data_IF_157434934645
#
_entry.id   IF_157434934645
#
_cell.length_a   1.000
_cell.length_b   1.000
_cell.length_c   1.000
_cell.angle_alpha   90.00
_cell.angle_beta   90.00
_cell.angle_gamma   90.00
#
_symmetry.space_group_name_H-M   'P 1'
#
loop_
_entity.id
_entity.type
_entity.pdbx_description
1 polymer ?
#
# COMPACT_ATOMS: atom_id res chain seq x y z
N UNK A 1 -9.84 1.70 14.33
CA UNK A 1 -8.63 1.37 13.22
C UNK A 1 -8.65 2.52 11.93
N UNK A 2 -7.93 2.80 12.22
CA UNK A 2 -6.90 3.70 10.54
C UNK A 2 -6.20 3.57 10.59
N UNK A 3 -6.06 3.99 8.93
CA UNK A 3 -4.59 4.04 8.26
C UNK A 3 -3.51 4.23 8.32
N UNK A 4 -3.65 4.96 9.42
CA UNK A 4 -2.27 5.27 9.91
C UNK A 4 -1.56 4.29 11.14
N UNK A 5 -3.17 3.45 11.85
CA UNK A 5 -2.24 2.39 12.78
C UNK A 5 -2.05 1.72 11.79
N UNK A 6 -2.94 1.25 10.45
CA UNK A 6 -2.51 0.12 9.79
C UNK A 6 -1.14 -0.27 9.54
N UNK A 7 -0.73 0.97 9.28
CA UNK A 7 0.53 1.21 8.67
C UNK A 7 1.80 0.97 9.83
N UNK A 8 1.25 1.54 11.22
CA UNK A 8 2.19 1.27 12.49
C UNK A 8 2.25 -0.69 12.43
N UNK A 9 0.78 -0.91 12.50
CA UNK A 9 0.93 -2.39 12.99
C UNK A 9 1.37 -3.08 11.60
N UNK A 10 1.39 -3.20 10.71
CA UNK A 10 2.53 -3.68 9.45
C UNK A 10 3.59 -3.93 9.93
N UNK A 11 4.42 -2.32 10.67
CA UNK A 11 5.60 -2.32 10.73
C UNK A 11 5.90 -2.88 12.12
N UNK A 12 4.67 -3.36 13.26
CA UNK A 12 4.71 -3.67 14.79
C UNK A 12 4.91 -5.43 14.17
N UNK A 13 4.23 -5.78 12.98
CA UNK A 13 4.20 -7.57 12.07
C UNK A 13 5.54 -8.28 12.15
N UNK A 14 6.59 -7.67 10.84
CA UNK A 14 7.84 -7.45 10.96
C UNK A 14 8.55 -7.16 11.70
N UNK A 15 8.51 -6.22 12.70
CA UNK A 15 9.08 -6.41 14.55
C UNK A 15 8.84 -7.81 14.75
N UNK A 16 7.23 -7.99 14.77
CA UNK A 16 7.55 -9.51 15.75
C UNK A 16 7.79 -10.29 15.15
N UNK A 17 7.77 -10.83 13.91
CA UNK A 17 8.62 -11.75 13.03
C UNK A 17 10.54 -11.92 13.57
N UNK A 18 11.11 -11.02 13.35
CA UNK A 18 12.01 -10.53 14.00
C UNK A 18 12.43 -10.84 14.87
N UNK A 19 11.61 -9.73 16.29
CA UNK A 19 12.03 -10.74 17.82
C UNK A 19 11.63 -12.16 18.22
N UNK A 20 10.14 -12.67 17.52
CA UNK A 20 10.91 -13.95 17.75
C UNK A 20 11.87 -15.36 17.30
N UNK A 21 12.01 -14.29 15.81
CA UNK A 21 13.17 -15.22 15.21
C UNK A 21 14.28 -15.44 16.52
N UNK A 22 14.59 -13.51 16.53
CA UNK A 22 16.14 -13.54 17.39
C UNK A 22 16.04 -13.82 18.71
N UNK A 23 15.04 -13.44 19.46
CA UNK A 23 15.34 -13.67 21.08
C UNK A 23 14.14 -14.94 21.52
N UNK A 24 13.01 -15.60 20.49
CA UNK A 24 11.94 -16.01 21.00
C UNK A 24 11.09 -14.69 22.02
N UNK A 25 11.03 -13.68 21.82
CA UNK A 25 9.70 -12.58 21.95
C UNK A 25 8.78 -12.52 21.36
N UNK A 26 7.66 -13.24 21.72
CA UNK A 26 6.32 -13.42 20.80
C UNK A 26 5.40 -11.87 21.76
N UNK A 27 6.08 -11.18 22.45
CA UNK A 27 5.18 -10.50 23.21
C UNK A 27 4.80 -8.95 21.90
N UNK A 28 5.50 -8.96 20.91
CA UNK A 28 4.41 -8.35 19.95
C UNK A 28 3.51 -8.89 19.14
N UNK A 29 3.68 -9.68 18.91
CA UNK A 29 2.23 -10.81 18.23
C UNK A 29 1.36 -10.59 19.40
N UNK A 30 1.75 -11.29 20.59
CA UNK A 30 0.28 -10.83 21.48
C UNK A 30 -0.17 -9.86 21.87
N UNK A 31 0.29 -8.92 21.29
CA UNK A 31 -0.32 -7.55 21.53
C UNK A 31 -1.12 -7.54 20.24
N UNK A 32 -0.65 -7.54 19.25
CA UNK A 32 -1.68 -7.72 17.70
C UNK A 32 -2.90 -8.50 18.08
N UNK A 33 -2.63 -9.50 18.64
CA UNK A 33 -3.57 -10.37 18.53
C UNK A 33 -4.44 -10.19 19.61
N UNK A 34 -4.09 -9.37 20.54
CA UNK A 34 -5.13 -8.44 21.51
C UNK A 34 -5.74 -7.46 21.02
N UNK A 35 -5.15 -6.64 20.15
CA UNK A 35 -6.09 -5.54 19.20
C UNK A 35 -6.97 -5.99 18.09
N UNK A 36 -6.64 -7.28 17.71
CA UNK A 36 -7.12 -7.54 16.63
C UNK A 36 -8.93 -8.47 17.79
N UNK A 37 -8.66 -8.65 18.99
CA UNK A 37 -9.48 -9.42 19.51
C UNK A 37 -10.37 -7.91 20.28
N UNK A 38 -9.63 -7.24 20.33
CA UNK A 38 -10.47 -5.83 20.94
C UNK A 38 -11.92 -5.57 19.89
N UNK A 39 -11.19 -5.36 18.47
CA UNK A 39 -11.75 -4.96 17.62
C UNK A 39 -12.71 -6.08 17.23
N UNK A 40 -12.72 -7.17 17.08
CA UNK A 40 -13.28 -8.15 16.85
C UNK A 40 -12.93 -8.43 15.14
N UNK A 41 -11.48 -8.49 14.97
CA UNK A 41 -10.96 -8.68 14.05
C UNK A 41 -11.75 -8.16 12.97
N UNK A 42 -12.60 -6.81 12.76
CA UNK A 42 -13.17 -6.01 12.16
C UNK A 42 -12.29 -5.29 11.14
N UNK A 43 -12.48 -5.38 9.70
CA UNK A 43 -11.91 -4.05 9.47
C UNK A 43 -12.92 -2.48 9.74
N UNK A 44 -12.53 -0.94 9.61
CA UNK A 44 -13.09 -0.16 9.40
C UNK A 44 -14.51 -0.13 8.72
N UNK A 45 -15.19 1.14 8.85
CA UNK A 45 -16.63 1.07 8.84
C UNK A 45 -17.00 1.29 7.59
N UNK A 46 -16.15 2.19 6.37
CA UNK A 46 -16.49 2.26 5.37
C UNK A 46 -16.05 0.94 4.16
N UNK A 47 -17.14 0.30 3.69
CA UNK A 47 -17.30 -0.68 2.88
C UNK A 47 -15.99 -0.92 1.92
N UNK A 48 -16.36 0.08 0.50
CA UNK A 48 -15.52 0.30 -0.67
C UNK A 48 -14.27 0.79 -0.17
N UNK A 49 -14.04 1.49 1.03
CA UNK A 49 -12.99 2.57 1.30
C UNK A 49 -11.64 1.77 1.38
N UNK A 50 -10.44 2.02 0.46
CA UNK A 50 -9.57 1.56 0.42
C UNK A 50 -8.49 1.21 2.12
N UNK A 51 -8.66 2.32 2.84
CA UNK A 51 -7.95 2.49 4.30
C UNK A 51 -8.64 1.74 5.37
N UNK A 52 -9.92 1.69 5.16
CA UNK A 52 -10.74 0.82 6.11
C UNK A 52 -10.42 -0.88 6.15
N UNK A 53 -10.62 -1.10 5.23
CA UNK A 53 -9.64 -2.52 4.88
C UNK A 53 -8.21 -2.83 4.93
N UNK A 54 -7.12 -1.68 5.44
CA UNK A 54 -5.77 -2.10 5.27
C UNK A 54 -5.77 -3.10 6.35
N UNK A 55 -6.29 -2.96 7.50
CA UNK A 55 -5.94 -3.35 8.65
C UNK A 55 -6.08 -4.95 8.57
N UNK A 56 -6.46 -5.07 7.26
CA UNK A 56 -7.03 -6.45 6.71
C UNK A 56 -5.42 -7.59 6.13
N UNK A 57 -4.55 -6.58 6.22
CA UNK A 57 -2.94 -7.23 6.13
C UNK A 57 -2.58 -7.87 7.02
N UNK A 58 -2.29 -7.14 8.60
CA UNK A 58 -2.28 -7.75 9.95
C UNK A 58 -3.23 -8.86 9.99
N UNK A 59 -4.45 -8.71 10.24
CA UNK A 59 -4.87 -9.69 10.43
C UNK A 59 -5.30 -11.18 9.57
N UNK A 60 -4.72 -11.19 8.55
CA UNK A 60 -4.75 -12.00 7.44
C UNK A 60 -3.04 -13.06 7.93
N UNK A 61 -1.93 -12.12 8.03
CA UNK A 61 -0.73 -12.67 8.60
C UNK A 61 -1.08 -13.20 9.78
N UNK A 62 -1.83 -12.69 11.05
CA UNK A 62 -1.73 -13.36 12.23
C UNK A 62 -2.88 -15.04 11.71
N UNK A 63 -3.89 -14.81 10.85
CA UNK A 63 -4.12 -15.76 10.29
C UNK A 63 -3.42 -17.38 9.98
N UNK A 64 -2.36 -16.51 9.61
CA UNK A 64 -1.75 -17.72 8.62
C UNK A 64 -0.20 -18.38 9.52
N UNK A 65 0.04 -17.43 10.77
CA UNK A 65 0.48 -17.85 12.14
C UNK A 65 -0.69 -18.85 12.63
N UNK A 66 -1.73 -18.23 13.07
CA UNK A 66 -2.00 -18.94 14.54
C UNK A 66 -3.17 -19.83 14.07
N UNK A 67 -3.84 -19.81 12.83
CA UNK A 67 -5.00 -20.74 12.31
C UNK A 67 -6.38 -20.06 12.82
N UNK A 68 -6.46 -19.36 13.38
CA UNK A 68 -7.79 -19.12 13.77
C UNK A 68 -8.30 -18.43 13.05
N UNK A 69 -9.67 -18.93 12.49
CA UNK A 69 -10.76 -18.10 11.38
C UNK A 69 -10.88 -17.27 11.91
N UNK A 70 -11.39 -16.61 13.09
CA UNK A 70 -11.51 -15.18 13.82
C UNK A 70 -11.16 -14.06 13.08
N UNK A 71 -9.76 -14.26 12.68
CA UNK A 71 -8.68 -13.60 12.45
C UNK A 71 -8.90 -13.40 10.92
N UNK A 72 -9.35 -14.01 9.82
CA UNK A 72 -9.52 -13.64 8.82
C UNK A 72 -11.01 -13.35 8.37
N UNK A 73 -11.89 -14.28 8.88
CA UNK A 73 -13.22 -14.13 8.53
C UNK A 73 -14.00 -12.66 7.98
N UNK A 74 -13.65 -11.57 8.99
CA UNK A 74 -14.06 -10.75 8.84
C UNK A 74 -13.55 -9.63 7.39
N UNK A 75 -12.55 -9.95 7.12
CA UNK A 75 -11.42 -8.99 6.44
C UNK A 75 -12.10 -9.92 4.70
N UNK A 76 -12.09 -11.26 4.78
CA UNK A 76 -12.51 -12.04 4.07
C UNK A 76 -14.08 -11.73 3.51
N UNK A 77 -14.50 -11.80 4.04
CA UNK A 77 -16.35 -11.51 4.03
C UNK A 77 -16.44 -10.00 3.38
N UNK A 78 -15.92 -8.91 3.71
CA UNK A 78 -15.97 -8.00 2.95
C UNK A 78 -15.39 -7.56 1.67
N UNK A 79 -13.80 -8.82 1.58
CA UNK A 79 -13.08 -8.91 0.08
C UNK A 79 -14.13 -9.36 -0.79
N UNK A 80 -14.83 -9.90 0.06
CA UNK A 80 -16.04 -10.90 -0.99
C UNK A 80 -17.20 -9.96 -1.26
N UNK A 81 -17.61 -9.63 -0.85
CA UNK A 81 -19.09 -8.30 -0.85
C UNK A 81 -18.29 -7.40 -1.59
N UNK A 82 -17.48 -6.88 -1.57
CA UNK A 82 -16.85 -5.77 -2.67
C UNK A 82 -16.83 -6.28 -3.85
N UNK A 83 -15.87 -7.64 -4.17
CA UNK A 83 -15.34 -7.92 -5.78
C UNK A 83 -16.91 -8.38 -6.34
N UNK A 84 -18.01 -8.95 -5.58
CA UNK A 84 -19.11 -9.28 -6.09
C UNK A 84 -20.32 -7.66 -6.23
N UNK A 85 -19.85 -6.92 -5.44
CA UNK A 85 -20.71 -6.00 -5.71
C UNK A 85 -19.53 -4.65 -6.01
N UNK A 86 -18.55 -4.57 -7.26
CA UNK A 86 -17.63 -3.52 -7.34
C UNK A 86 -18.66 -2.56 -7.79
N UNK A 87 -17.63 -0.82 -6.93
CA UNK A 87 -18.22 0.55 -7.58
C UNK A 87 -18.19 0.68 -8.90
N UNK A 88 -19.22 1.49 -9.57
CA UNK A 88 -18.85 1.97 -10.44
C UNK A 88 -18.30 3.21 -10.56
N UNK A 89 -18.03 3.90 -9.52
CA UNK A 89 -17.82 5.71 -9.31
C UNK A 89 -17.18 5.94 -10.18
N UNK A 90 -17.16 7.47 -10.17
CA UNK A 90 -15.26 7.96 -10.87
C UNK A 90 -14.71 7.75 -10.59
N UNK A 91 -13.36 7.80 -11.42
CA UNK A 91 -11.63 7.87 -11.07
C UNK A 91 -11.45 9.40 -10.62
N UNK A 92 -12.14 10.12 -10.83
CA UNK A 92 -11.91 11.68 -10.25
C UNK A 92 -12.25 11.73 -8.84
N UNK A 93 -11.15 12.19 -8.03
CA UNK A 93 -11.42 12.71 -6.74
C UNK A 93 -12.21 13.97 -6.27
N UNK A 94 -13.47 13.80 -6.03
CA UNK A 94 -14.19 14.98 -5.22
C UNK A 94 -14.39 14.65 -3.67
N UNK A 95 -13.78 15.07 -2.83
CA UNK A 95 -14.40 14.80 -1.31
C UNK A 95 -15.59 14.75 -0.57
N UNK A 96 -16.56 16.27 -1.43
CA UNK A 96 -17.49 16.64 -1.15
C UNK A 96 -18.71 15.17 -1.72
N UNK A 97 -18.36 14.58 -2.65
CA UNK A 97 -19.06 13.27 -3.23
C UNK A 97 -18.29 11.94 -2.89
N UNK A 98 -18.97 10.95 -2.02
CA UNK A 98 -18.93 9.54 -1.46
C UNK A 98 -18.64 8.74 -2.40
N UNK A 99 -19.23 8.82 -3.82
CA UNK A 99 -19.34 7.77 -4.23
C UNK A 99 -17.11 7.71 -5.18
N UNK A 100 -17.00 8.80 -5.01
CA UNK A 100 -15.28 9.22 -5.62
C UNK A 100 -14.42 8.38 -4.59
N UNK A 101 -14.96 7.92 -3.61
CA UNK A 101 -13.86 7.40 -2.41
C UNK A 101 -13.93 5.31 -2.61
N UNK A 102 -15.01 5.73 -3.16
CA UNK A 102 -15.20 3.85 -3.53
C UNK A 102 -14.25 3.18 -4.57
N UNK A 103 -13.78 3.94 -5.31
CA UNK A 103 -12.66 3.26 -6.12
C UNK A 103 -11.32 3.66 -5.44
N UNK A 104 -9.97 3.03 -5.94
CA UNK A 104 -8.80 3.43 -5.77
C UNK A 104 -8.64 4.62 -6.03
N UNK A 105 -8.83 6.41 -5.62
CA UNK A 105 -8.61 7.34 -6.80
C UNK A 105 -7.48 8.04 -6.34
N UNK A 106 -7.28 8.02 -5.38
CA UNK A 106 -5.75 8.36 -4.50
C UNK A 106 -4.99 7.21 -4.45
N UNK A 107 -3.53 7.64 -4.91
CA UNK A 107 -2.04 6.90 -4.75
C UNK A 107 -1.90 6.29 -3.33
N UNK A 108 -2.15 6.23 -2.73
CA UNK A 108 -1.86 5.46 -1.36
C UNK A 108 -3.04 4.63 -1.11
N UNK A 109 -4.23 4.39 -2.00
CA UNK A 109 -5.04 3.51 -1.86
C UNK A 109 -4.55 1.91 -1.96
N UNK A 110 -2.89 2.47 -3.19
CA UNK A 110 -2.28 1.25 -3.53
C UNK A 110 -1.42 0.83 -2.79
N UNK A 111 -1.30 1.17 -1.11
CA UNK A 111 -0.70 0.40 -0.34
C UNK A 111 -1.37 -0.24 0.69
N UNK A 112 -2.92 0.56 0.80
CA UNK A 112 -3.54 0.15 1.92
C UNK A 112 -4.53 -0.93 1.52
N UNK A 113 -5.03 -1.16 0.54
CA UNK A 113 -5.93 -2.73 -0.19
C UNK A 113 -5.33 -3.68 -1.34
N UNK A 114 -4.22 -3.16 -2.40
CA UNK A 114 -4.12 -4.38 -3.08
C UNK A 114 -2.79 -5.91 -2.32
N UNK A 115 -2.84 -5.40 -1.11
CA UNK A 115 -1.97 -6.24 -0.48
C UNK A 115 -2.80 -7.99 0.46
N UNK A 116 -4.07 -6.94 0.63
CA UNK A 116 -5.25 -8.17 1.34
C UNK A 116 -5.85 -8.44 0.23
N UNK A 117 -6.20 -8.25 -1.30
CA UNK A 117 -6.79 -9.09 -1.95
C UNK A 117 -5.82 -10.21 -2.68
N UNK A 118 -4.60 -9.73 -2.91
CA UNK A 118 -3.36 -10.62 -2.94
C UNK A 118 -3.33 -11.81 -1.82
N UNK A 119 -3.00 -11.46 -0.58
CA UNK A 119 -2.95 -12.65 0.31
C UNK A 119 -4.47 -13.58 0.38
N UNK A 120 -5.88 -12.70 0.30
CA UNK A 120 -6.80 -13.99 0.27
C UNK A 120 -7.11 -14.33 -1.24
N UNK A 121 -6.60 -14.02 -2.37
CA UNK A 121 -6.20 -15.05 -3.31
C UNK A 121 -5.31 -16.08 -3.29
N UNK A 122 -3.63 -16.12 -2.45
CA UNK A 122 -3.13 -16.78 -2.27
C UNK A 122 -3.93 -17.87 -1.53
N UNK A 123 -4.53 -17.59 -0.21
CA UNK A 123 -5.03 -18.17 1.00
C UNK A 123 -5.74 -19.28 0.21
N UNK A 124 -6.65 -18.55 -0.47
CA UNK A 124 -8.24 -19.11 -1.24
C UNK A 124 -8.24 -19.51 -2.89
N UNK A 125 -7.49 -19.36 -2.89
CA UNK A 125 -7.47 -19.93 -4.50
C UNK A 125 -8.46 -18.83 -5.90
N UNK A 126 -9.42 -18.20 -4.73
CA UNK A 126 -10.38 -17.49 -5.54
C UNK A 126 -9.79 -16.16 -6.31
N UNK A 127 -10.09 -16.52 -8.11
CA UNK A 127 -9.56 -15.43 -8.72
C UNK A 127 -9.91 -14.17 -8.84
N UNK A 128 -11.56 -14.32 -8.26
CA UNK A 128 -12.31 -12.98 -8.35
C UNK A 128 -11.18 -11.61 -7.51
N UNK A 129 -10.67 -11.93 -6.24
CA UNK A 129 -9.88 -11.15 -5.69
C UNK A 129 -8.68 -10.45 -5.94
N UNK A 130 -7.60 -11.31 -7.25
CA UNK A 130 -6.64 -10.89 -8.11
C UNK A 130 -7.01 -10.19 -9.60
N UNK A 131 -8.42 -10.39 -10.26
CA UNK A 131 -8.96 -9.97 -10.86
C UNK A 131 -9.46 -8.47 -10.58
N UNK A 132 -10.45 -8.33 -9.58
CA UNK A 132 -10.75 -7.13 -8.66
C UNK A 132 -9.39 -6.33 -8.59
N UNK A 133 -8.89 -6.74 -8.01
CA UNK A 133 -7.14 -6.12 -7.28
C UNK A 133 -6.56 -5.44 -8.67
N UNK A 134 -6.17 -6.00 -9.80
CA UNK A 134 -5.69 -5.53 -10.74
C UNK A 134 -6.58 -4.80 -11.80
N UNK A 135 -7.76 -5.08 -11.69
CA UNK A 135 -8.29 -3.81 -12.19
C UNK A 135 -8.82 -2.24 -12.05
N UNK A 136 -9.02 -2.47 -10.37
CA UNK A 136 -8.81 -0.90 -9.56
C UNK A 136 -7.33 -0.70 -9.81
N UNK A 137 -6.45 -1.06 -9.74
CA UNK A 137 -5.09 -0.93 -9.59
C UNK A 137 -4.42 -0.13 -10.77
N UNK A 138 -4.96 -0.87 -12.01
CA UNK A 138 -4.77 -0.34 -13.28
C UNK A 138 -5.65 0.87 -13.33
N UNK A 139 -6.77 1.31 -13.05
CA UNK A 139 -7.21 2.25 -13.58
C UNK A 139 -6.92 3.57 -12.94
N UNK A 140 -5.98 3.18 -11.40
CA UNK A 140 -5.82 3.98 -10.61
C UNK A 140 -3.68 4.52 -11.63
N UNK A 141 -3.25 3.36 -12.06
CA UNK A 141 -2.23 3.74 -12.51
C UNK A 141 -2.19 4.52 -13.86
N UNK A 142 -3.69 3.99 -14.91
CA UNK A 142 -3.72 5.15 -15.95
C UNK A 142 -4.02 6.36 -15.75
N UNK A 143 -4.61 6.66 -14.56
CA UNK A 143 -5.02 7.92 -14.07
C UNK A 143 -4.11 8.72 -13.28
N UNK A 144 -2.85 8.24 -12.49
CA UNK A 144 -2.29 8.82 -11.65
C UNK A 144 -0.47 8.63 -12.22
N UNK A 145 -0.34 8.00 -12.83
CA UNK A 145 1.26 7.44 -12.92
C UNK A 145 1.88 8.34 -14.05
N UNK A 146 2.06 9.28 -13.74
CA UNK A 146 3.10 10.04 -14.67
C UNK A 146 4.15 9.58 -15.44
N UNK A 147 4.16 8.98 -16.71
CA UNK A 147 4.95 8.42 -17.89
C UNK A 147 6.27 8.99 -17.96
N UNK A 148 6.79 10.58 -18.10
CA UNK A 148 7.41 11.01 -18.14
C UNK A 148 8.45 10.97 -16.97
N UNK A 149 7.98 11.89 -16.17
CA UNK A 149 8.40 11.83 -14.71
C UNK A 149 8.85 10.60 -13.59
N UNK A 150 8.07 9.37 -14.48
CA UNK A 150 7.75 8.30 -13.50
C UNK A 150 7.45 7.91 -11.93
N UNK A 151 6.49 8.81 -11.77
CA UNK A 151 6.01 9.15 -10.20
C UNK A 151 4.65 9.46 -10.31
N UNK A 152 3.71 9.16 -9.39
CA UNK A 152 2.44 9.07 -8.75
C UNK A 152 2.00 10.53 -8.43
N UNK A 153 1.23 11.31 -8.93
CA UNK A 153 0.16 12.04 -8.59
C UNK A 153 -0.51 11.77 -7.28
N UNK A 154 -1.13 12.30 -6.68
CA UNK A 154 -1.98 11.87 -5.14
C UNK A 154 -2.90 11.16 -5.67
N UNK A 155 -3.72 12.40 -6.43
CA UNK A 155 -5.36 12.02 -6.88
C UNK A 155 -5.27 13.30 -8.65
N UNK A 156 -6.39 13.39 -9.12
CA UNK A 156 -7.30 13.54 -10.19
C UNK A 156 -6.58 15.34 -9.88
N UNK A 157 -6.58 15.95 -8.87
CA UNK A 157 -6.63 17.32 -8.27
C UNK A 157 -5.34 17.91 -8.62
N UNK A 158 -4.18 17.08 -8.74
CA UNK A 158 -3.11 17.33 -9.12
C UNK A 158 -2.38 17.59 -9.95
N UNK A 159 -3.85 16.74 -11.04
CA UNK A 159 -2.99 16.22 -12.50
C UNK A 159 -2.00 17.44 -13.31
N UNK A 160 -3.18 18.48 -12.66
CA UNK A 160 -2.34 20.66 -13.58
C UNK A 160 -1.74 21.50 -12.56
N UNK A 161 -1.62 20.84 -11.16
CA UNK A 161 -0.89 21.32 -10.36
C UNK A 161 0.49 21.77 -10.60
N UNK A 162 0.94 22.58 -9.60
CA UNK A 162 2.38 23.34 -10.19
C UNK A 162 3.51 23.51 -8.59
N UNK A 163 4.31 23.40 -8.92
CA UNK A 163 5.13 23.78 -7.59
C UNK A 163 5.49 25.06 -7.68
N UNK A 164 6.58 25.52 -6.84
CA UNK A 164 6.70 27.15 -7.11
C UNK A 164 7.82 27.06 -8.14
N UNK A 165 8.78 26.05 -8.38
CA UNK A 165 9.92 26.15 -9.26
C UNK A 165 9.24 25.55 -10.61
N UNK A 166 7.77 25.43 -10.84
CA UNK A 166 6.95 25.37 -12.15
C UNK A 166 7.52 24.06 -12.57
N UNK A 167 7.53 23.03 -11.54
CA UNK A 167 7.65 21.16 -11.99
C UNK A 167 6.26 20.95 -11.64
N UNK A 168 6.13 20.04 -11.79
CA UNK A 168 4.62 18.74 -11.76
C UNK A 168 4.70 18.68 -10.04
N UNK A 169 3.24 18.19 -9.36
CA UNK A 169 3.45 18.26 -8.23
C UNK A 169 3.24 16.51 -7.75
N UNK A 170 4.93 16.36 -7.64
CA UNK A 170 4.65 15.19 -6.13
C UNK A 170 4.69 14.56 -5.21
N UNK A 171 4.20 13.90 -4.39
CA UNK A 171 3.92 13.94 -3.11
C UNK A 171 4.91 12.99 -2.75
N UNK A 172 5.98 13.12 -1.84
CA UNK A 172 6.99 12.02 -1.34
C UNK A 172 6.04 10.70 -0.71
N UNK A 173 5.96 11.44 0.47
CA UNK A 173 4.58 10.07 1.14
C UNK A 173 3.89 9.89 0.24
N UNK A 174 3.04 10.20 -0.60
CA UNK A 174 2.28 9.43 -1.91
C UNK A 174 3.07 8.46 -2.53
N UNK A 175 4.05 8.93 -3.07
CA UNK A 175 5.16 7.55 -4.09
C UNK A 175 5.81 6.88 -2.83
N UNK A 176 6.19 7.02 -1.82
CA UNK A 176 6.34 5.94 -0.58
C UNK A 176 5.01 4.94 -0.41
N UNK A 177 3.58 5.81 -0.30
CA UNK A 177 3.28 4.81 0.00
C UNK A 177 2.86 3.84 -1.51
N UNK A 178 3.01 4.28 -2.86
CA UNK A 178 2.96 3.43 -3.05
C UNK A 178 4.02 1.77 -3.85
N UNK A 179 5.85 2.26 -3.28
CA UNK A 179 6.58 1.94 -3.47
C UNK A 179 6.49 0.88 -1.89
N UNK A 180 6.00 1.32 -0.94
CA UNK A 180 5.68 -0.05 0.03
C UNK A 180 4.86 -0.83 -0.25
N UNK A 181 3.31 -0.32 -0.75
CA UNK A 181 2.63 -1.53 -1.07
C UNK A 181 2.80 -2.64 -1.88
N UNK A 182 3.63 -2.00 -3.51
CA UNK A 182 4.34 -2.61 -3.81
C UNK A 182 5.03 -4.11 -3.48
N UNK A 183 6.41 -3.51 -2.56
CA UNK A 183 6.93 -4.03 -1.58
C UNK A 183 5.82 -5.11 -0.81
N UNK A 184 4.99 -4.91 0.19
CA UNK A 184 4.29 -5.45 0.72
C UNK A 184 3.57 -6.84 -0.22
N UNK A 185 3.07 -6.44 -1.57
CA UNK A 185 2.15 -6.94 -2.62
C UNK A 185 3.00 -8.18 -2.91
N UNK A 186 4.19 -7.56 -3.73
CA UNK A 186 5.29 -8.83 -4.31
C UNK A 186 5.67 -9.60 -3.53
N UNK A 187 5.42 -9.17 -1.69
CA UNK A 187 6.07 -10.72 -1.12
C UNK A 187 5.11 -12.09 -1.75
N UNK A 188 4.09 -11.69 -1.56
CA UNK A 188 2.78 -12.98 -1.85
C UNK A 188 2.70 -12.60 -3.15
N UNK A 189 2.80 -12.08 -3.98
CA UNK A 189 2.34 -12.11 -5.59
C UNK A 189 2.91 -13.44 -5.99
N UNK A 190 1.87 -14.50 -6.52
CA UNK A 190 2.64 -15.62 -7.10
C UNK A 190 3.61 -15.42 -8.26
N UNK A 191 4.92 -15.76 -8.14
CA UNK A 191 5.74 -15.74 -8.83
C UNK A 191 5.16 -15.79 -10.43
N UNK A 192 4.47 -17.10 -10.61
CA UNK A 192 3.93 -17.67 -11.84
C UNK A 192 2.63 -16.45 -12.21
N UNK A 193 1.91 -15.65 -11.62
CA UNK A 193 1.20 -14.66 -12.65
C UNK A 193 1.25 -13.94 -13.32
N UNK A 194 0.82 -14.52 -14.17
CA UNK A 194 1.05 -13.50 -15.70
C UNK A 194 1.05 -11.69 -15.45
N UNK A 195 0.26 -11.78 -14.07
CA UNK A 195 0.49 -9.76 -13.90
C UNK A 195 1.48 -9.60 -13.24
N UNK A 196 2.29 -10.27 -12.64
CA UNK A 196 3.70 -9.88 -11.61
C UNK A 196 4.37 -9.18 -12.25
N UNK A 197 4.72 -9.50 -13.48
CA UNK A 197 5.31 -8.46 -14.27
C UNK A 197 5.68 -6.94 -14.22
N UNK A 198 3.75 -7.01 -14.48
CA UNK A 198 3.42 -5.68 -14.36
C UNK A 198 4.39 -4.75 -12.98
N UNK A 199 3.52 -5.45 -12.24
CA UNK A 199 3.97 -4.77 -10.77
C UNK A 199 5.72 -4.53 -10.19
N UNK A 200 6.72 -5.85 -11.05
CA UNK A 200 7.69 -6.13 -10.89
C UNK A 200 8.21 -4.63 -11.93
N UNK A 201 7.91 -4.80 -12.84
CA UNK A 201 8.87 -3.39 -14.11
C UNK A 201 7.78 -2.13 -13.61
N UNK A 202 7.22 -1.92 -12.86
CA UNK A 202 6.54 -0.61 -12.16
C UNK A 202 7.03 -0.04 -10.51
N UNK A 203 7.69 -1.51 -10.15
CA UNK A 203 8.13 -1.53 -9.11
C UNK A 203 9.70 -0.69 -8.86
N UNK A 204 10.40 -1.04 -10.28
CA UNK A 204 12.08 -0.89 -10.66
C UNK A 204 12.06 0.25 -11.13
N UNK A 205 11.09 0.66 -11.56
CA UNK A 205 11.05 2.07 -12.35
C UNK A 205 10.85 3.32 -11.25
N UNK A 206 9.56 2.59 -10.46
CA UNK A 206 9.04 4.07 -9.23
C UNK A 206 10.71 3.61 -8.51
N UNK A 207 11.58 2.97 -7.92
CA UNK A 207 12.72 2.75 -7.11
C UNK A 207 13.99 3.45 -8.03
N UNK A 208 13.87 3.25 -9.14
CA UNK A 208 15.36 3.85 -9.85
C UNK A 208 14.44 5.10 -9.76
N UNK A 209 13.54 5.88 -9.92
CA UNK A 209 13.61 7.23 -9.65
C UNK A 209 13.16 7.93 -8.58
N UNK A 210 12.84 7.51 -7.26
CA UNK A 210 12.84 7.47 -6.20
C UNK A 210 14.48 7.88 -5.58
N UNK A 211 15.11 6.68 -6.04
CA UNK A 211 16.35 7.08 -5.76
C UNK A 211 17.62 8.12 -6.14
N UNK A 212 16.85 8.45 -7.68
CA UNK A 212 17.75 9.55 -8.62
C UNK A 212 17.47 11.01 -7.45
N UNK A 213 16.45 11.20 -6.78
CA UNK A 213 15.33 11.67 -5.92
C UNK A 213 15.61 12.30 -4.77
N UNK A 214 16.95 11.28 -4.35
CA UNK A 214 17.06 11.12 -2.84
C UNK A 214 17.98 12.61 -2.52
N UNK A 215 17.52 13.13 -1.42
CA UNK A 215 18.65 14.55 -1.55
C UNK A 215 20.27 14.40 -0.40
N UNK A 216 20.88 15.12 -0.18
CA UNK A 216 22.51 14.85 -0.19
C UNK A 216 22.26 14.41 1.67
N UNK A 217 21.72 14.68 2.09
CA UNK A 217 21.35 14.58 3.09
C UNK A 217 20.82 12.97 3.78
N UNK A 218 20.47 12.27 2.31
CA UNK A 218 19.76 11.27 2.74
C UNK A 218 18.50 10.92 2.61
N UNK A 219 17.62 12.19 2.38
CA UNK A 219 16.28 12.29 3.00
C UNK A 219 15.31 12.28 1.78
N UNK A 220 14.28 12.01 1.34
CA UNK A 220 13.17 12.37 0.72
C UNK A 220 11.94 13.89 1.73
N UNK A 221 11.46 14.47 0.68
CA UNK A 221 11.04 15.31 0.98
C UNK A 221 9.41 15.57 0.55
N UNK A 222 8.69 16.24 1.64
CA UNK A 222 7.50 16.48 0.75
C UNK A 222 7.02 16.92 -0.46
N UNK A 223 7.69 17.29 -1.47
CA UNK A 223 7.38 18.00 -2.90
C UNK A 223 9.07 17.22 -2.87
N UNK A 224 8.93 15.64 -4.17
CA UNK A 224 9.86 15.32 -5.01
C UNK A 224 10.54 16.02 -5.92
N UNK A 225 9.71 16.84 -6.53
CA UNK A 225 10.84 17.68 -7.30
C UNK A 225 10.97 18.96 -7.29
N UNK A 226 10.65 19.76 -5.89
CA UNK A 226 11.08 20.66 -5.38
C UNK A 226 11.11 20.76 -4.13
N UNK A 227 12.43 19.99 -3.29
CA UNK A 227 12.33 19.91 -2.08
C UNK A 227 13.32 21.32 -1.57
N UNK A 228 13.89 22.69 -2.23
CA UNK A 228 13.43 23.53 -2.06
C UNK A 228 12.81 24.33 -1.43
N UNK A 229 11.49 24.64 -1.61
CA UNK A 229 10.59 25.13 -1.36
C UNK A 229 9.84 24.25 0.10
N UNK A 230 10.10 22.95 -0.05
CA UNK A 230 10.04 22.32 1.39
C UNK A 230 11.18 21.44 2.10
N UNK A 231 11.90 22.34 2.64
CA UNK A 231 13.31 21.59 3.10
C UNK A 231 13.38 20.76 4.25
N UNK A 232 12.25 20.46 4.94
CA UNK A 232 12.57 19.43 6.13
C UNK A 232 12.61 18.52 5.37
N UNK A 233 13.38 17.08 6.18
CA UNK A 233 12.81 15.80 5.29
C UNK A 233 11.55 15.58 5.81
N UNK A 234 11.12 14.71 5.02
CA UNK A 234 9.59 14.05 5.42
C UNK A 234 10.47 12.31 5.52
N UNK A 235 9.68 12.38 7.21
CA UNK A 235 10.15 11.02 7.71
C UNK A 235 9.60 10.15 6.88
N UNK A 236 8.48 9.55 6.69
CA UNK A 236 7.49 8.76 6.41
C UNK A 236 8.02 8.09 4.95
N UNK A 237 7.87 9.41 4.13
CA UNK A 237 8.52 9.49 2.75
C UNK A 237 9.61 8.50 2.71
N UNK A 238 10.85 8.67 3.38
CA UNK A 238 11.85 7.85 3.53
C UNK A 238 11.86 6.92 4.23
N UNK A 239 11.34 6.48 5.03
CA UNK A 239 10.92 4.83 5.37
C UNK A 239 10.05 4.20 4.53
N UNK A 240 9.29 4.54 3.81
CA UNK A 240 8.79 3.85 2.80
C UNK A 240 9.30 3.49 1.95
N UNK A 241 10.44 4.53 1.23
CA UNK A 241 11.11 4.46 0.33
C UNK A 241 12.24 3.42 0.74
N UNK A 242 13.41 3.59 2.25
CA UNK A 242 13.94 2.63 2.25
C UNK A 242 13.55 1.14 2.39
N UNK A 243 12.24 0.86 2.90
CA UNK A 243 12.30 0.13 3.41
C UNK A 243 11.94 -0.94 1.71
N UNK A 244 11.05 0.14 1.06
CA UNK A 244 10.88 -0.70 -0.26
C UNK A 244 12.12 -0.89 -1.05
N UNK A 245 13.17 -0.08 -1.41
CA UNK A 245 14.49 -0.17 -2.00
C UNK A 245 15.26 -1.72 -1.10
N UNK A 246 15.40 -1.80 0.25
CA UNK A 246 15.88 -2.92 0.49
C UNK A 246 15.01 -3.87 0.59
N UNK A 247 13.69 -4.14 0.23
CA UNK A 247 13.15 -5.17 -0.13
C UNK A 247 13.50 -5.61 -1.34
N UNK A 248 13.83 -4.69 -2.32
CA UNK A 248 14.25 -4.77 -4.22
C UNK A 248 15.42 -5.27 -4.17
N UNK A 249 16.56 -4.67 -3.40
CA UNK A 249 17.78 -5.61 -3.33
C UNK A 249 17.83 -6.74 -2.70
N UNK A 250 17.19 -7.14 -1.32
CA UNK A 250 16.72 -8.40 -1.33
C UNK A 250 16.18 -9.99 -1.90
N UNK A 251 15.54 -9.02 -2.70
CA UNK A 251 14.56 -9.41 -3.63
C UNK A 251 15.46 -10.12 -5.38
N UNK A 252 16.63 -9.24 -5.55
CA UNK A 252 17.05 -9.19 -6.61
C UNK A 252 16.67 -8.20 -7.69
N UNK A 253 15.70 -7.61 -7.32
CA UNK A 253 14.68 -6.83 -7.98
C UNK A 253 15.79 -5.38 -8.68
N UNK A 254 16.39 -5.08 -7.72
CA UNK A 254 16.93 -3.81 -7.51
C UNK A 254 19.27 -4.34 -7.15
N UNK A 255 20.26 -3.39 -8.02
CA UNK A 255 21.59 -3.57 -7.90
C UNK A 255 21.81 -2.99 -6.96
#
# INVERSE_FOLDING_TARGET
>A
LDWTNDALYMGMLDWAELAEKESGDTSYYDWLVKLGQRYGWQPDKRMYHADDIAVGQVFVDLYCKYKDRNMLYPTQARAEWVVNHPSDGPMELDYKKRETLERWTWCDALYMAPPVYVKLYVLTGDKRFIKFMNKEYKATYDLLFDKDERLFYRDSRYLTQKEANGAKVFWGRGNGWVLGGLAEMLQDFPKKDKNRKFYEDLFVTLSERAAKLQSPDGFWHASMLDPASYPSPETSATGFIVYALAYGINEGLLD
#
